data_IF_335973145780
#
_entry.id   IF_335973145780
#
_cell.length_a   1.000
_cell.length_b   1.000
_cell.length_c   1.000
_cell.angle_alpha   90.00
_cell.angle_beta   90.00
_cell.angle_gamma   90.00
#
_symmetry.space_group_name_H-M   'P 1'
#
loop_
_entity.id
_entity.type
_entity.pdbx_description
1 polymer ?
#
# COMPACT_ATOMS: atom_id res chain seq x y z
N UNK A 1 -4.81 -27.73 22.37
CA UNK A 1 -4.78 -26.56 21.40
C UNK A 1 -3.87 -25.49 21.22
N UNK A 2 -2.40 -25.42 22.24
CA UNK A 2 -1.30 -24.91 22.18
C UNK A 2 -0.78 -25.17 20.96
N UNK A 3 -0.91 -25.86 20.56
CA UNK A 3 -0.21 -26.64 19.25
C UNK A 3 -0.34 -26.28 17.99
N UNK A 4 -1.91 -25.79 17.40
CA UNK A 4 -2.65 -25.39 16.63
C UNK A 4 -2.32 -23.79 16.52
N UNK A 5 -1.71 -23.22 17.44
CA UNK A 5 -1.81 -22.29 17.61
C UNK A 5 -0.24 -21.80 16.60
N UNK A 6 0.50 -22.56 17.26
CA UNK A 6 1.80 -22.05 15.91
C UNK A 6 1.79 -23.02 14.42
N UNK A 7 0.90 -23.54 14.20
CA UNK A 7 0.95 -24.18 12.95
C UNK A 7 0.28 -22.43 11.89
N UNK A 8 -0.40 -21.96 12.25
CA UNK A 8 -0.51 -20.39 11.03
C UNK A 8 0.10 -19.79 11.57
N UNK A 9 0.67 -19.06 9.97
CA UNK A 9 1.58 -17.45 9.72
C UNK A 9 0.70 -16.35 10.33
N UNK A 10 0.31 -16.33 11.47
CA UNK A 10 -0.29 -14.97 11.94
C UNK A 10 0.44 -14.06 11.88
N UNK A 11 2.00 -14.08 12.01
CA UNK A 11 2.65 -12.94 12.35
C UNK A 11 2.59 -12.04 10.78
N UNK A 12 2.23 -12.82 9.76
CA UNK A 12 2.12 -11.72 8.27
C UNK A 12 1.00 -11.32 8.30
N UNK A 13 0.48 -11.92 8.27
CA UNK A 13 -1.65 -11.35 8.47
C UNK A 13 -0.93 -10.30 9.85
N UNK A 14 -0.86 -10.33 10.34
CA UNK A 14 -0.74 -8.87 11.45
C UNK A 14 0.11 -7.88 11.02
N UNK A 15 1.30 -8.41 10.49
CA UNK A 15 2.11 -7.18 9.83
C UNK A 15 0.85 -6.74 8.52
N UNK A 16 -0.05 -7.27 7.79
CA UNK A 16 -0.30 -6.64 6.71
C UNK A 16 -1.51 -5.93 7.65
N UNK A 17 -2.37 -6.28 8.59
CA UNK A 17 -3.33 -5.96 9.01
C UNK A 17 -3.07 -4.26 9.55
N UNK A 18 -1.76 -4.55 10.44
CA UNK A 18 -0.93 -3.24 10.94
C UNK A 18 -0.71 -1.97 9.77
N UNK A 19 -0.32 -3.00 8.98
CA UNK A 19 -0.12 -1.62 7.59
C UNK A 19 -1.27 -1.21 6.91
N UNK A 20 -2.18 -1.98 6.76
CA UNK A 20 -3.81 -1.39 6.20
C UNK A 20 -4.07 -0.26 7.57
N UNK A 21 -3.78 -0.05 8.63
CA UNK A 21 -4.22 0.66 9.14
C UNK A 21 -3.58 2.39 9.37
N UNK A 22 -1.70 1.79 9.08
CA UNK A 22 -1.24 2.73 8.87
C UNK A 22 -1.48 3.14 7.73
N UNK A 23 -0.87 2.53 6.34
CA UNK A 23 -1.30 2.83 5.04
C UNK A 23 -3.32 3.90 4.77
N UNK A 24 -3.85 3.81 5.38
CA UNK A 24 -5.30 3.76 5.55
C UNK A 24 -5.17 5.38 6.29
N UNK A 25 -4.47 5.47 7.73
CA UNK A 25 -4.07 6.71 8.00
C UNK A 25 -3.16 8.12 7.05
N UNK A 26 -2.53 7.32 6.46
CA UNK A 26 -1.62 8.40 5.65
C UNK A 26 -2.26 8.56 4.74
N UNK A 27 -2.70 7.74 3.87
CA UNK A 27 -3.67 7.92 2.85
C UNK A 27 -4.81 8.97 2.42
N UNK A 28 -5.50 9.05 3.84
CA UNK A 28 -6.81 9.57 4.00
C UNK A 28 -6.46 11.32 4.39
N UNK A 29 -4.70 11.10 5.40
CA UNK A 29 -4.49 12.32 5.62
C UNK A 29 -4.00 13.28 4.58
N UNK A 30 -3.07 12.75 2.88
CA UNK A 30 -3.28 13.20 1.73
C UNK A 30 -4.14 13.88 1.17
N UNK A 31 -5.61 12.51 1.35
CA UNK A 31 -7.05 13.12 1.04
C UNK A 31 -7.15 14.15 1.61
N UNK A 32 -7.00 14.46 3.03
CA UNK A 32 -7.39 15.85 3.78
C UNK A 32 -7.29 17.09 3.22
N UNK A 33 -5.56 16.98 3.07
CA UNK A 33 -4.84 18.03 2.40
C UNK A 33 -4.98 18.65 0.85
N UNK A 34 -5.32 17.29 0.03
CA UNK A 34 -5.51 18.26 -1.58
C UNK A 34 -6.90 18.50 -1.49
N UNK A 35 -8.05 18.46 -0.64
CA UNK A 35 -9.26 18.74 -0.24
C UNK A 35 -9.39 19.76 -0.13
N UNK A 36 -8.81 20.31 1.10
CA UNK A 36 -8.32 21.54 1.48
C UNK A 36 -7.48 22.49 0.84
N UNK A 37 -6.66 22.05 -0.33
CA UNK A 37 -5.93 22.84 -1.28
C UNK A 37 -6.70 23.35 -2.48
N UNK A 38 -7.81 22.43 -2.90
CA UNK A 38 -9.40 23.15 -3.96
C UNK A 38 -10.18 24.42 -3.18
N UNK A 39 -9.99 24.82 -1.62
CA UNK A 39 -10.51 25.65 -1.06
C UNK A 39 -9.38 26.16 -0.60
N UNK A 40 -8.27 26.31 -0.33
CA UNK A 40 -6.70 27.29 0.36
C UNK A 40 -5.58 26.66 -0.83
N UNK A 41 -5.30 27.29 -2.75
CA UNK A 41 -4.36 26.64 -3.05
C UNK A 41 -2.82 27.03 -2.40
N UNK A 42 -3.32 28.38 -1.40
CA UNK A 42 -1.99 28.71 -0.60
C UNK A 42 -1.10 27.57 0.14
N UNK A 43 -1.74 26.31 0.34
CA UNK A 43 -1.26 25.31 0.69
C UNK A 43 -0.66 24.34 0.14
N UNK A 44 -0.33 24.96 -1.21
CA UNK A 44 1.05 24.08 -1.54
C UNK A 44 1.69 24.53 -1.49
N UNK A 45 2.37 25.99 -0.70
CA UNK A 45 3.45 26.59 -0.68
C UNK A 45 4.22 26.94 -1.66
N UNK A 46 3.70 27.18 -2.88
CA UNK A 46 4.45 27.00 -4.56
C UNK A 46 5.43 25.97 -4.61
N UNK A 47 5.12 24.56 -3.83
CA UNK A 47 6.68 23.47 -3.87
C UNK A 47 5.75 22.80 -5.01
N UNK A 48 6.79 22.25 -5.96
CA UNK A 48 5.64 21.69 -7.31
C UNK A 48 5.52 20.10 -6.59
N UNK A 49 6.04 19.65 -5.52
CA UNK A 49 6.27 18.16 -5.01
C UNK A 49 4.79 17.95 -4.16
N UNK A 50 4.23 19.28 -3.38
CA UNK A 50 2.91 20.00 -2.85
C UNK A 50 1.82 20.28 -4.01
N UNK A 51 1.76 20.13 -4.95
CA UNK A 51 0.78 20.40 -6.01
C UNK A 51 -0.23 19.47 -5.99
N UNK A 52 -1.72 20.05 -5.46
CA UNK A 52 -2.71 18.95 -6.17
C UNK A 52 -2.26 17.96 -6.77
N UNK A 53 -2.35 18.50 -8.43
CA UNK A 53 -1.87 17.35 -9.20
C UNK A 53 -0.89 16.54 -9.35
N UNK A 54 -0.02 16.23 -8.04
CA UNK A 54 0.72 15.52 -7.77
C UNK A 54 0.49 14.67 -6.51
N UNK A 55 -0.19 15.27 -5.61
CA UNK A 55 -0.83 14.63 -4.25
C UNK A 55 -1.93 14.56 -4.98
N UNK A 56 -2.54 13.97 -5.68
CA UNK A 56 -4.03 13.47 -6.10
C UNK A 56 -4.02 12.13 -6.66
N UNK A 57 -2.88 11.86 -7.30
CA UNK A 57 -2.36 10.22 -7.30
C UNK A 57 -1.67 9.71 -6.44
N UNK A 58 -0.76 10.71 -5.64
CA UNK A 58 -0.30 9.56 -4.49
C UNK A 58 -1.66 9.43 -3.59
N UNK A 59 -2.54 10.12 -3.23
CA UNK A 59 -4.11 10.02 -2.31
C UNK A 59 -3.92 8.54 -3.20
N UNK A 60 -5.00 8.49 -4.04
CA UNK A 60 -5.22 7.63 -5.11
C UNK A 60 -4.82 5.84 -4.65
N UNK A 61 -3.53 6.13 -5.24
CA UNK A 61 -2.60 4.92 -5.04
C UNK A 61 -2.58 4.22 -3.49
N UNK A 62 -2.33 5.49 -2.59
CA UNK A 62 -1.80 4.87 -1.08
C UNK A 62 -3.63 4.55 -0.40
N UNK A 63 -4.89 5.04 -1.07
CA UNK A 63 -6.13 4.15 -0.99
C UNK A 63 -6.00 2.82 -1.59
N UNK A 64 -5.89 2.65 -2.82
CA UNK A 64 -6.42 1.88 -3.30
C UNK A 64 -5.27 0.64 -3.15
N UNK A 65 -4.39 0.99 -3.45
CA UNK A 65 -3.12 -0.31 -2.98
C UNK A 65 -2.57 -0.66 -1.92
N UNK A 66 -2.35 0.73 -0.97
CA UNK A 66 -1.51 0.71 0.16
C UNK A 66 -2.50 0.12 1.28
N UNK A 67 -3.31 1.45 1.18
CA UNK A 67 -4.93 0.83 2.60
C UNK A 67 -5.47 -0.64 1.61
N UNK A 68 -6.15 -0.41 0.51
CA UNK A 68 -6.90 -1.67 0.47
C UNK A 68 -6.30 -2.69 0.15
N UNK A 69 -4.47 -2.62 -0.94
CA UNK A 69 -4.01 -3.96 -0.94
C UNK A 69 -3.19 -5.01 0.26
N UNK A 70 -2.89 -4.15 1.32
CA UNK A 70 -2.19 -4.45 2.26
C UNK A 70 -3.95 -5.10 3.43
N UNK A 71 -4.81 -4.50 2.87
CA UNK A 71 -5.73 -5.16 3.95
C UNK A 71 -6.78 -6.57 2.84
N UNK A 72 -6.44 -6.45 1.68
CA UNK A 72 -6.67 -7.55 0.71
C UNK A 72 -5.46 -9.00 1.04
N UNK A 73 -4.63 -7.99 1.08
CA UNK A 73 -3.51 -9.45 1.77
C UNK A 73 -3.73 -9.98 3.39
N UNK A 74 -3.89 -9.10 4.15
CA UNK A 74 -4.20 -9.76 5.61
C UNK A 74 -5.39 -10.42 5.39
N UNK A 75 -6.35 -9.93 4.36
CA UNK A 75 -7.55 -11.00 4.95
C UNK A 75 -7.57 -12.42 3.67
N UNK A 76 -6.53 -12.30 2.60
CA UNK A 76 -6.06 -13.43 2.11
C UNK A 76 -5.60 -14.10 2.99
N UNK A 77 -4.46 -13.96 3.22
CA UNK A 77 -3.46 -14.79 4.28
C UNK A 77 -4.45 -15.60 5.16
N UNK A 78 -5.25 -14.80 5.65
CA UNK A 78 -5.88 -15.13 6.93
C UNK A 78 -7.18 -16.11 6.70
N UNK A 79 -7.54 -15.91 5.67
CA UNK A 79 -9.32 -16.70 5.05
C UNK A 79 -8.25 -18.28 4.55
N UNK A 80 -7.21 -18.21 4.22
CA UNK A 80 -6.91 -18.93 3.36
C UNK A 80 -6.09 -20.36 3.93
N UNK A 81 -5.53 -20.13 5.38
CA UNK A 81 -4.91 -20.67 6.59
C UNK A 81 -6.22 -20.62 7.49
N UNK A 82 -7.38 -20.46 7.77
CA UNK A 82 -8.40 -20.92 8.23
C UNK A 82 -9.28 -22.19 7.50
N UNK A 83 -9.54 -21.61 6.39
CA UNK A 83 -10.56 -22.55 5.34
C UNK A 83 -10.00 -23.57 5.38
N UNK A 84 -8.80 -23.85 4.67
CA UNK A 84 -8.04 -25.10 4.03
C UNK A 84 -7.51 -25.68 5.56
N UNK A 85 -7.41 -24.98 6.74
CA UNK A 85 -7.07 -26.19 7.92
C UNK A 85 -5.44 -26.05 7.75
N UNK A 86 -4.41 -25.26 6.90
CA UNK A 86 -3.75 -25.82 6.60
C UNK A 86 -2.79 -24.13 6.37
N UNK A 87 -1.36 -24.61 6.98
CA UNK A 87 -0.28 -23.63 7.55
C UNK A 87 0.04 -23.17 5.64
N UNK A 88 0.53 -21.77 5.86
CA UNK A 88 1.58 -21.32 4.39
C UNK A 88 2.41 -22.21 3.75
N UNK A 89 2.23 -22.61 3.40
CA UNK A 89 3.22 -23.48 2.53
C UNK A 89 4.96 -23.64 2.25
N UNK A 90 4.78 -21.64 2.15
CA UNK A 90 6.31 -21.19 2.01
C UNK A 90 6.15 -19.81 2.70
N UNK A 91 6.30 -19.66 3.52
CA UNK A 91 6.04 -18.71 4.94
C UNK A 91 7.23 -17.55 4.59
N UNK A 92 8.43 -18.05 3.95
CA UNK A 92 9.83 -17.33 3.56
C UNK A 92 9.21 -16.43 2.15
N UNK A 93 8.32 -16.65 1.15
CA UNK A 93 7.58 -16.11 0.15
C UNK A 93 6.95 -14.62 0.71
N UNK A 94 6.13 -15.45 1.84
CA UNK A 94 4.99 -14.79 2.34
C UNK A 94 5.40 -13.42 3.13
N UNK A 95 6.72 -13.53 3.96
CA UNK A 95 7.20 -12.34 4.28
C UNK A 95 8.07 -11.73 3.07
N UNK A 96 8.56 -12.15 1.60
CA UNK A 96 8.76 -11.58 0.88
C UNK A 96 7.79 -10.64 -0.02
N UNK A 97 6.84 -11.42 0.10
CA UNK A 97 5.24 -10.54 -0.26
C UNK A 97 5.17 -9.22 0.72
N UNK A 98 5.29 -9.42 1.89
CA UNK A 98 4.77 -8.61 2.71
C UNK A 98 5.69 -7.12 2.64
N UNK A 99 7.30 -7.79 2.42
CA UNK A 99 8.28 -6.46 2.46
C UNK A 99 8.71 -5.73 0.73
N UNK A 100 8.25 -6.95 -0.22
CA UNK A 100 8.36 -6.41 -1.15
C UNK A 100 7.49 -5.08 -1.76
N UNK A 101 6.03 -5.65 -1.22
CA UNK A 101 5.01 -4.95 -1.12
C UNK A 101 4.92 -3.03 -0.32
N UNK A 102 5.56 -3.28 0.90
CA UNK A 102 6.01 -2.20 1.82
C UNK A 102 6.79 -1.34 0.24
N UNK A 103 7.27 -2.18 0.26
CA UNK A 103 8.88 -1.47 -0.91
C UNK A 103 8.31 -0.88 -2.06
N UNK A 104 7.35 -1.10 -2.43
CA UNK A 104 6.57 -0.82 -3.91
C UNK A 104 5.70 0.43 -3.17
N UNK A 105 5.41 0.69 -2.03
CA UNK A 105 4.45 1.39 -1.50
C UNK A 105 5.00 3.14 -1.26
N UNK A 106 6.82 2.57 -0.91
CA UNK A 106 7.03 3.62 -0.62
C UNK A 106 8.14 4.27 -1.79
N UNK A 107 8.30 3.48 -2.75
CA UNK A 107 8.57 3.99 -4.14
C UNK A 107 7.63 5.14 -4.43
N UNK A 108 6.42 4.54 -4.72
CA UNK A 108 5.56 4.91 -5.28
C UNK A 108 4.84 6.47 -4.49
N UNK A 109 5.09 6.47 -2.99
CA UNK A 109 4.95 7.58 -2.15
C UNK A 109 6.74 8.49 -2.44
N UNK A 110 7.85 8.21 -2.83
CA UNK A 110 8.42 9.10 -3.72
C UNK A 110 8.16 9.25 -4.95
N UNK A 111 8.47 8.72 -6.07
CA UNK A 111 8.00 8.96 -7.18
C UNK A 111 6.73 9.81 -7.66
N UNK A 112 5.92 9.93 -7.40
CA UNK A 112 4.60 10.25 -7.41
C UNK A 112 4.51 11.59 -7.61
N UNK A 113 4.81 12.17 -6.11
CA UNK A 113 5.03 13.65 -5.87
C UNK A 113 6.55 13.98 -6.52
N UNK A 114 7.55 13.72 -6.91
CA UNK A 114 8.57 14.07 -7.50
C UNK A 114 8.07 14.37 -9.09
N UNK A 115 6.93 13.75 -9.59
CA UNK A 115 5.97 13.80 -11.43
C UNK A 115 6.89 12.76 -11.63
N UNK A 116 7.20 11.34 -11.71
CA UNK A 116 8.03 10.33 -12.00
C UNK A 116 6.77 9.53 -11.78
N UNK A 117 5.39 9.85 -13.09
CA UNK A 117 4.28 9.21 -13.47
C UNK A 117 4.29 8.81 -14.89
N UNK A 118 3.34 8.03 -15.06
CA UNK A 118 2.74 7.81 -16.70
C UNK A 118 1.25 8.73 -16.34
N UNK A 119 0.97 9.06 -17.59
CA UNK A 119 -0.24 9.81 -17.48
C UNK A 119 -1.57 9.11 -17.92
N UNK A 120 -1.63 7.90 -17.08
CA UNK A 120 -2.40 6.95 -17.13
C UNK A 120 -3.46 6.78 -15.17
N UNK A 121 -4.70 7.10 -15.72
CA UNK A 121 -5.56 7.20 -14.47
C UNK A 121 -5.54 5.73 -13.92
N UNK A 122 -5.31 5.76 -12.65
CA UNK A 122 -5.28 4.26 -11.78
C UNK A 122 -4.04 3.43 -12.29
N UNK A 123 -3.08 3.86 -13.47
CA UNK A 123 -1.98 3.10 -13.43
C UNK A 123 -0.80 4.46 -13.69
N UNK A 124 -0.77 4.88 -12.87
CA UNK A 124 0.38 6.02 -12.41
C UNK A 124 1.33 5.94 -12.53
N UNK A 125 2.06 4.52 -11.92
CA UNK A 125 3.43 3.70 -11.52
C UNK A 125 4.04 3.98 -12.83
N UNK A 126 5.52 4.46 -12.53
CA UNK A 126 6.12 3.98 -13.63
C UNK A 126 6.54 2.55 -14.09
N UNK A 127 7.23 2.23 -15.17
CA UNK A 127 7.30 0.52 -15.55
C UNK A 127 8.09 -0.03 -14.75
N UNK A 128 9.38 0.53 -14.10
CA UNK A 128 9.89 -0.22 -13.10
C UNK A 128 9.52 -0.88 -11.92
N UNK A 129 8.42 0.15 -11.19
CA UNK A 129 7.46 -0.13 -10.11
C UNK A 129 6.22 -1.18 -10.15
N UNK A 130 5.76 -0.96 -11.76
CA UNK A 130 5.05 -2.24 -12.48
C UNK A 130 6.04 -3.71 -12.60
N UNK A 131 6.79 -3.69 -12.73
CA UNK A 131 7.86 -4.80 -12.95
C UNK A 131 7.85 -5.26 -11.23
N UNK A 132 8.20 -5.06 -10.53
CA UNK A 132 8.33 -4.51 -8.56
C UNK A 132 7.03 -5.13 -8.64
N UNK A 133 6.05 -4.61 -8.71
CA UNK A 133 4.59 -5.21 -8.66
C UNK A 133 4.18 -6.41 -9.32
N UNK A 134 4.71 -6.77 -10.40
CA UNK A 134 4.70 -8.45 -10.65
C UNK A 134 5.52 -9.15 -10.55
N UNK A 135 6.75 -8.87 -9.62
CA UNK A 135 7.90 -10.18 -8.65
C UNK A 135 7.24 -10.07 -7.83
N UNK A 136 6.05 -9.32 -7.00
CA UNK A 136 6.01 -9.59 -5.47
C UNK A 136 4.75 -10.07 -5.16
#
# INVERSE_FOLDING_TARGET
MAEAASYYNDKVVRQFAVMTVVWGIVGMLVGVIIAAQLYWPALGFDLPWLSYGRLRPLHTNAVIFAFGGSGLFATSYYIVQRTCHAGLFLPKLAAFTFWGWQAVIVLAAITLPLGITQGKEYAELEWPIDLLITLV
#
